data_IF_173234053527
#
_entry.id   IF_173234053527
#
_cell.length_a   1.000
_cell.length_b   1.000
_cell.length_c   1.000
_cell.angle_alpha   90.00
_cell.angle_beta   90.00
_cell.angle_gamma   90.00
#
_symmetry.space_group_name_H-M   'P 1'
#
loop_
_entity.id
_entity.type
_entity.pdbx_description
1 polymer ?
#
# COMPACT_ATOMS: atom_id res chain seq x y z
N UNK A 1 10.67 39.91 -11.14
CA UNK A 1 12.15 39.61 -10.73
C UNK A 1 12.95 40.60 -11.42
N UNK A 2 13.66 41.14 -10.63
CA UNK A 2 14.64 42.26 -10.71
C UNK A 2 15.56 41.87 -11.60
N UNK A 3 16.43 42.11 -12.73
CA UNK A 3 17.43 42.19 -13.13
C UNK A 3 18.93 42.33 -12.64
N UNK A 4 19.03 42.67 -11.28
CA UNK A 4 20.36 43.54 -10.54
C UNK A 4 20.62 42.45 -9.42
N UNK A 5 20.08 41.18 -8.99
CA UNK A 5 20.77 40.73 -7.92
C UNK A 5 21.86 39.85 -8.86
N UNK A 6 22.71 38.94 -8.72
CA UNK A 6 23.55 37.77 -8.71
C UNK A 6 22.71 37.00 -8.61
N UNK A 7 21.78 35.96 -9.18
CA UNK A 7 21.53 35.03 -9.46
C UNK A 7 22.14 34.05 -8.93
N UNK A 8 21.81 32.89 -8.28
CA UNK A 8 23.11 31.52 -8.54
C UNK A 8 21.89 30.06 -8.01
N UNK A 9 21.94 29.37 -8.36
CA UNK A 9 21.85 27.77 -8.12
C UNK A 9 22.22 27.30 -6.68
N UNK A 10 23.57 27.72 -6.29
CA UNK A 10 23.93 27.18 -5.08
C UNK A 10 23.60 27.83 -3.79
N UNK A 11 22.90 27.77 -2.69
CA UNK A 11 22.87 28.27 -1.63
C UNK A 11 23.46 28.69 -1.05
N UNK A 12 24.79 28.66 -1.27
CA UNK A 12 26.13 29.44 -0.38
C UNK A 12 26.22 31.17 -1.07
N UNK A 13 25.84 31.57 -2.02
CA UNK A 13 26.24 32.62 -2.40
C UNK A 13 24.99 33.27 -3.08
N UNK A 14 24.93 34.69 -3.11
CA UNK A 14 23.89 35.22 -3.47
C UNK A 14 22.48 34.65 -3.31
N UNK A 15 21.07 35.52 -4.08
CA UNK A 15 19.91 34.98 -3.79
C UNK A 15 19.52 33.32 -4.73
N UNK A 16 18.79 32.57 -4.13
CA UNK A 16 18.45 31.55 -4.44
C UNK A 16 17.34 31.79 -5.22
N UNK A 17 17.78 31.69 -6.94
CA UNK A 17 16.43 31.35 -8.10
C UNK A 17 15.40 30.54 -7.83
N UNK A 18 15.57 29.43 -7.63
CA UNK A 18 14.54 28.11 -7.60
C UNK A 18 13.80 28.97 -6.06
N UNK A 19 13.93 29.07 -4.67
CA UNK A 19 13.27 29.93 -3.36
C UNK A 19 12.11 30.68 -4.22
N UNK A 20 13.38 32.13 -4.54
CA UNK A 20 12.12 33.74 -5.02
C UNK A 20 11.67 32.93 -5.86
N UNK A 21 11.94 31.98 -7.18
CA UNK A 21 10.63 31.59 -8.09
C UNK A 21 9.24 30.62 -7.36
N UNK A 22 9.29 29.71 -6.31
CA UNK A 22 8.66 28.78 -5.42
C UNK A 22 7.72 30.33 -5.23
N UNK A 23 8.93 31.41 -4.16
CA UNK A 23 7.52 32.23 -3.23
C UNK A 23 6.91 33.08 -4.63
N UNK A 24 6.89 33.22 -5.61
CA UNK A 24 6.40 33.83 -6.30
C UNK A 24 5.46 33.10 -7.02
N UNK A 25 5.33 31.86 -7.29
CA UNK A 25 4.32 31.01 -7.74
C UNK A 25 3.43 30.60 -6.38
N UNK A 26 3.60 30.91 -5.44
CA UNK A 26 2.94 30.62 -4.27
C UNK A 26 1.32 32.26 -4.12
N UNK A 27 2.31 33.16 -4.71
CA UNK A 27 1.34 34.42 -4.64
C UNK A 27 0.57 33.98 -6.29
N UNK A 28 1.42 33.53 -7.17
CA UNK A 28 0.62 33.09 -8.61
C UNK A 28 -1.01 32.27 -7.88
N UNK A 29 -0.48 31.47 -7.10
CA UNK A 29 -1.12 30.40 -6.67
C UNK A 29 -2.11 31.18 -5.40
N UNK A 30 -2.13 32.27 -5.11
CA UNK A 30 -2.91 33.04 -4.29
C UNK A 30 -2.57 33.04 -2.73
N UNK A 31 -1.57 32.27 -2.21
CA UNK A 31 -0.96 32.54 -1.33
C UNK A 31 -0.40 33.60 -0.79
N UNK A 32 -0.62 33.97 0.84
CA UNK A 32 -0.16 35.82 1.24
C UNK A 32 1.38 35.32 1.58
N UNK A 33 1.86 36.57 2.10
CA UNK A 33 3.20 36.70 3.20
C UNK A 33 2.64 35.73 4.28
N UNK A 34 3.40 34.72 5.11
CA UNK A 34 3.44 34.30 6.29
C UNK A 34 4.37 34.56 7.31
N UNK A 35 4.26 35.25 8.34
CA UNK A 35 5.51 35.36 9.33
C UNK A 35 6.12 33.82 10.01
N UNK A 36 6.27 33.65 9.59
CA UNK A 36 7.27 32.44 9.53
C UNK A 36 8.60 32.68 8.98
N UNK A 37 10.17 32.61 9.52
CA UNK A 37 11.34 33.02 8.78
C UNK A 37 11.63 32.06 7.85
N UNK A 38 11.31 30.73 7.89
CA UNK A 38 11.51 29.45 7.77
C UNK A 38 9.96 28.90 6.51
N UNK A 39 9.19 30.04 6.08
CA UNK A 39 8.32 29.69 5.24
C UNK A 39 8.66 30.01 3.73
N UNK A 40 8.34 29.84 2.86
CA UNK A 40 9.38 29.57 1.40
C UNK A 40 7.90 31.28 0.93
N UNK A 41 6.91 31.41 2.09
CA UNK A 41 6.36 32.74 1.85
C UNK A 41 6.61 33.43 2.54
N UNK A 42 7.82 33.80 3.58
CA UNK A 42 8.08 34.91 4.30
C UNK A 42 8.55 35.87 3.32
N UNK A 43 8.53 36.93 3.75
CA UNK A 43 8.66 38.50 3.13
C UNK A 43 9.66 38.72 2.80
N UNK A 44 10.73 38.15 3.96
CA UNK A 44 12.27 38.77 3.92
C UNK A 44 12.86 37.34 3.12
N UNK A 45 14.10 37.61 2.41
CA UNK A 45 14.60 37.02 1.57
C UNK A 45 15.69 36.40 2.70
N UNK A 46 15.67 34.96 3.81
CA UNK A 46 16.49 35.01 4.45
C UNK A 46 17.03 33.50 3.74
N UNK A 47 18.73 33.48 4.04
CA UNK A 47 19.61 32.62 3.44
C UNK A 47 19.13 31.37 3.84
N UNK A 48 17.96 30.36 2.91
CA UNK A 48 17.68 29.09 3.59
C UNK A 48 18.62 28.50 3.33
N UNK A 49 19.63 27.39 4.12
CA UNK A 49 20.67 26.73 3.97
C UNK A 49 19.93 25.22 3.96
N UNK A 50 20.23 25.13 3.29
CA UNK A 50 19.88 23.37 3.04
C UNK A 50 18.97 23.35 1.49
N UNK A 51 18.37 21.80 1.24
CA UNK A 51 17.72 21.52 0.02
C UNK A 51 15.86 22.60 0.56
N UNK A 52 15.33 23.00 -0.23
CA UNK A 52 14.41 24.18 -0.40
C UNK A 52 12.90 23.03 -0.49
N UNK A 53 12.37 23.36 0.33
CA UNK A 53 11.30 22.13 1.52
C UNK A 53 10.34 23.26 1.58
N UNK A 54 8.77 23.05 1.40
CA UNK A 54 7.74 23.96 1.43
C UNK A 54 7.58 23.29 3.42
N UNK A 55 7.39 24.94 4.02
CA UNK A 55 6.82 24.40 5.32
C UNK A 55 5.41 23.48 5.85
N UNK A 56 5.24 23.09 6.72
CA UNK A 56 3.60 22.75 7.35
C UNK A 56 2.98 23.86 6.78
N UNK A 57 3.21 25.35 7.36
CA UNK A 57 2.00 25.91 6.86
C UNK A 57 2.12 26.17 5.47
N UNK A 58 3.07 26.50 4.42
CA UNK A 58 2.73 26.58 3.10
C UNK A 58 1.83 25.56 2.48
N UNK A 59 2.23 24.39 2.89
CA UNK A 59 1.29 23.39 2.11
C UNK A 59 -0.10 23.27 2.62
N UNK A 60 -0.21 23.65 4.07
CA UNK A 60 -1.81 23.74 4.46
C UNK A 60 -2.36 24.74 3.90
N UNK A 61 -1.47 26.03 3.91
CA UNK A 61 -2.01 27.20 3.32
C UNK A 61 -2.61 26.95 1.58
N UNK A 62 -2.07 26.29 0.71
CA UNK A 62 -1.88 26.18 -0.60
C UNK A 62 -3.22 25.16 -0.68
N UNK A 63 -2.96 23.96 0.02
CA UNK A 63 -4.29 22.83 0.31
C UNK A 63 -5.57 23.49 0.58
N UNK A 64 -5.39 24.35 1.63
CA UNK A 64 -6.63 25.52 2.06
C UNK A 64 -7.49 25.84 0.67
N UNK A 65 -6.43 26.48 0.06
CA UNK A 65 -7.36 27.40 -1.57
C UNK A 65 -7.79 25.99 -2.48
N UNK A 66 -6.68 25.07 -2.66
CA UNK A 66 -7.08 24.02 -4.22
C UNK A 66 -7.74 22.69 -3.34
N UNK A 67 -8.16 22.51 -2.31
CA UNK A 67 -8.91 21.37 -1.63
C UNK A 67 -7.91 20.25 -1.09
N UNK A 68 -8.57 19.71 -0.15
CA UNK A 68 -7.68 18.59 -0.08
C UNK A 68 -8.03 17.48 -0.71
N UNK A 69 -6.70 16.15 -1.25
CA UNK A 69 -6.74 14.85 -1.56
C UNK A 69 -7.75 14.34 -1.37
N UNK A 70 -8.37 14.28 -2.27
CA UNK A 70 -9.82 13.09 -2.24
C UNK A 70 -9.47 12.08 -3.12
N UNK A 71 -9.29 10.78 -2.70
CA UNK A 71 -8.68 9.46 -3.62
C UNK A 71 -9.27 8.38 -2.71
N UNK A 72 -9.41 7.26 -3.08
CA UNK A 72 -9.37 5.91 -2.55
C UNK A 72 -8.20 5.00 -2.22
N UNK A 73 -7.89 4.81 -1.29
CA UNK A 73 -6.09 4.00 -1.61
C UNK A 73 -6.30 2.84 -2.04
N UNK A 74 -5.98 1.78 -3.03
CA UNK A 74 -5.05 0.47 -3.41
C UNK A 74 -4.65 -0.26 -1.96
N UNK A 75 -4.08 0.38 -1.38
CA UNK A 75 -3.52 -0.34 0.11
C UNK A 75 -3.13 0.61 0.80
N UNK A 76 -2.77 0.02 1.96
CA UNK A 76 -1.62 1.20 2.99
C UNK A 76 -1.56 0.04 4.13
N UNK A 77 0.07 -0.08 3.93
CA UNK A 77 0.38 -1.12 5.37
C UNK A 77 1.97 -0.64 5.56
N UNK A 78 2.16 -0.83 6.76
CA UNK A 78 3.54 -0.73 7.24
C UNK A 78 4.47 -1.80 6.85
N UNK A 79 5.79 -1.42 6.01
CA UNK A 79 6.69 -2.37 5.87
C UNK A 79 7.84 -2.49 6.80
N UNK A 80 8.14 -3.56 7.41
CA UNK A 80 9.35 -3.53 7.92
C UNK A 80 10.53 -3.88 7.61
N UNK A 81 11.61 -3.41 8.31
CA UNK A 81 13.14 -3.72 7.62
C UNK A 81 13.83 -3.51 8.68
N UNK A 82 14.86 -4.15 8.86
CA UNK A 82 16.01 -4.27 9.47
C UNK A 82 17.25 -3.18 9.11
N UNK A 83 17.46 -2.64 10.00
CA UNK A 83 18.62 -1.29 10.11
C UNK A 83 19.52 -1.99 10.03
N UNK A 84 20.62 -1.57 9.34
CA UNK A 84 21.94 -1.74 9.44
C UNK A 84 22.79 -1.99 11.05
N UNK A 85 21.84 -1.53 12.02
CA UNK A 85 22.49 -1.15 13.72
C UNK A 85 21.33 -2.20 14.16
N UNK A 86 20.90 -3.51 13.90
CA UNK A 86 20.07 -4.34 13.92
C UNK A 86 18.68 -3.82 14.60
N UNK A 87 18.58 -2.54 14.58
CA UNK A 87 17.16 -2.14 15.14
C UNK A 87 16.08 -2.41 14.13
N UNK A 88 14.87 -2.87 14.40
CA UNK A 88 13.44 -2.80 13.17
C UNK A 88 13.32 -1.05 12.61
N UNK A 89 13.35 -0.84 12.16
CA UNK A 89 12.75 -0.09 11.08
C UNK A 89 10.87 -0.13 10.43
N UNK A 90 10.19 0.49 10.95
CA UNK A 90 8.63 0.55 9.57
C UNK A 90 8.77 1.94 9.62
N UNK A 91 7.95 1.75 8.43
CA UNK A 91 7.30 2.50 7.13
C UNK A 91 5.92 2.65 6.97
N UNK A 92 5.52 3.88 7.07
CA UNK A 92 3.91 3.50 6.58
C UNK A 92 4.17 4.07 5.09
N UNK A 93 3.20 3.00 3.86
CA UNK A 93 3.31 3.31 2.82
C UNK A 93 1.59 3.24 1.95
N UNK A 94 1.27 4.39 1.68
CA UNK A 94 0.32 4.24 1.05
C UNK A 94 0.44 4.03 -0.51
N UNK A 95 -0.57 2.81 -1.39
CA UNK A 95 -0.81 2.87 -2.50
C UNK A 95 -2.05 3.73 -3.15
N UNK A 96 -1.77 4.31 -4.13
CA UNK A 96 -2.58 4.53 -5.20
C UNK A 96 -2.70 5.04 -6.81
N UNK A 97 -3.56 3.93 -7.51
CA UNK A 97 -3.49 3.76 -8.53
C UNK A 97 -1.75 3.11 -9.36
N UNK A 98 -0.93 3.74 -10.07
CA UNK A 98 0.22 3.79 -10.28
C UNK A 98 1.43 4.31 -9.03
N UNK A 99 0.65 4.80 -8.01
CA UNK A 99 1.60 5.57 -7.86
C UNK A 99 1.60 5.05 -6.19
N UNK A 100 2.68 5.09 -5.51
CA UNK A 100 2.77 5.15 -3.85
C UNK A 100 3.86 6.62 -3.32
N UNK A 101 3.28 6.91 -1.54
CA UNK A 101 4.16 7.63 -1.35
C UNK A 101 4.56 6.94 0.02
N UNK A 102 5.95 7.09 0.54
CA UNK A 102 6.51 6.47 1.68
C UNK A 102 6.16 7.40 2.75
N UNK A 103 5.64 7.59 3.92
CA UNK A 103 5.09 7.74 4.60
C UNK A 103 6.08 8.22 6.01
N UNK A 104 6.66 9.29 6.42
CA UNK A 104 7.68 8.91 7.40
C UNK A 104 7.25 9.31 8.44
N UNK A 105 6.36 8.34 9.56
CA UNK A 105 5.72 8.47 10.35
C UNK A 105 6.61 10.21 11.51
N UNK A 106 7.90 9.56 11.63
CA UNK A 106 8.41 10.41 12.87
C UNK A 106 8.73 11.81 12.31
N UNK A 107 8.68 12.04 11.00
CA UNK A 107 8.87 13.74 10.52
C UNK A 107 7.29 13.90 10.05
N UNK A 108 5.94 13.08 10.28
CA UNK A 108 4.57 13.38 10.12
C UNK A 108 4.97 13.86 8.59
N UNK A 109 5.23 13.15 7.49
CA UNK A 109 5.35 13.87 6.14
C UNK A 109 5.77 12.43 4.78
N UNK A 110 4.98 12.28 4.29
CA UNK A 110 5.68 11.87 2.80
C UNK A 110 7.51 12.34 2.33
N UNK A 111 8.12 11.29 2.27
CA UNK A 111 8.90 11.39 1.99
C UNK A 111 9.05 12.37 0.79
N UNK A 112 10.28 13.24 0.58
CA UNK A 112 10.70 14.40 -0.50
C UNK A 112 10.42 14.00 -1.73
N UNK A 113 9.60 14.22 -2.66
CA UNK A 113 9.86 13.78 -3.80
C UNK A 113 8.59 12.64 -4.76
N UNK A 114 7.81 12.37 -3.28
CA UNK A 114 6.77 11.81 -3.28
C UNK A 114 4.98 12.46 -4.21
N UNK A 115 4.72 11.85 -4.73
CA UNK A 115 4.71 10.82 -5.03
C UNK A 115 5.42 10.10 -6.49
N UNK A 116 6.10 8.81 -6.02
CA UNK A 116 6.89 7.19 -7.15
C UNK A 116 5.74 6.64 -7.94
N UNK A 117 5.67 6.08 -8.96
CA UNK A 117 5.27 5.42 -9.59
C UNK A 117 6.15 4.32 -8.80
N UNK A 118 4.75 3.15 -8.62
CA UNK A 118 5.05 1.91 -8.24
C UNK A 118 5.95 0.84 -9.20
N UNK A 119 6.18 1.07 -10.13
CA UNK A 119 7.16 0.48 -11.19
C UNK A 119 8.46 0.54 -10.67
N UNK A 120 8.84 2.01 -10.20
CA UNK A 120 10.42 2.30 -9.90
C UNK A 120 10.26 2.32 -8.62
N UNK A 121 9.65 1.79 -7.66
CA UNK A 121 10.15 1.60 -6.03
C UNK A 121 9.75 0.26 -5.84
N UNK A 122 9.03 -0.60 -6.45
CA UNK A 122 8.35 -2.00 -6.43
C UNK A 122 8.90 -2.75 -7.38
N UNK A 123 9.79 -3.41 -7.86
CA UNK A 123 10.81 -4.70 -8.86
C UNK A 123 10.01 -5.65 -8.47
N UNK A 124 9.09 -5.94 -10.29
CA UNK A 124 8.21 -6.99 -10.17
C UNK A 124 6.91 -6.84 -9.84
N UNK A 125 6.22 -6.48 -8.71
CA UNK A 125 4.83 -5.80 -8.70
C UNK A 125 4.09 -5.22 -9.88
N UNK A 126 3.03 -5.33 -10.27
CA UNK A 126 2.05 -4.67 -11.12
C UNK A 126 1.90 -3.17 -11.26
N UNK A 127 1.69 -2.48 -11.83
CA UNK A 127 1.29 -1.07 -11.72
C UNK A 127 0.12 -1.01 -10.69
N UNK A 128 -0.76 -2.06 -10.30
CA UNK A 128 -1.32 -1.49 -9.38
C UNK A 128 -1.51 -2.98 -8.72
N UNK A 129 -2.07 -2.78 -6.65
CA UNK A 129 -2.43 -4.02 -6.26
C UNK A 129 -3.63 -3.57 -5.76
N UNK A 130 -4.18 -4.86 -5.19
CA UNK A 130 -5.40 -4.89 -4.23
C UNK A 130 -5.34 -4.53 -2.86
N UNK A 131 -4.07 -5.35 -2.70
CA UNK A 131 -3.98 -5.88 -0.93
C UNK A 131 -2.77 -6.28 -0.63
N UNK A 132 -2.20 -5.99 0.55
CA UNK A 132 -1.19 -6.21 1.37
C UNK A 132 -1.18 -6.92 2.56
N UNK A 133 -0.30 -8.36 2.83
CA UNK A 133 -0.30 -8.72 3.92
C UNK A 133 0.94 -8.70 4.38
N UNK A 134 1.26 -8.60 5.86
CA UNK A 134 2.63 -9.47 6.11
C UNK A 134 2.35 -10.11 7.30
N UNK A 135 2.75 -11.95 7.04
CA UNK A 135 2.86 -12.81 7.77
C UNK A 135 4.09 -12.83 8.56
N UNK A 136 3.98 -12.73 9.87
CA UNK A 136 4.91 -12.23 10.99
C UNK A 136 4.93 -13.39 11.96
N UNK A 137 5.14 -14.32 12.10
CA UNK A 137 5.29 -15.64 13.26
C UNK A 137 6.44 -15.71 13.76
N UNK A 138 7.11 -16.09 14.67
CA UNK A 138 8.43 -16.64 15.23
C UNK A 138 8.56 -17.64 13.90
N UNK A 139 8.69 -18.47 12.98
CA UNK A 139 9.53 -19.27 11.98
C UNK A 139 8.78 -18.57 10.39
N UNK A 140 8.08 -17.33 10.43
CA UNK A 140 7.85 -17.05 9.33
C UNK A 140 7.49 -15.75 8.98
N UNK A 141 8.27 -14.85 8.11
CA UNK A 141 8.49 -13.58 7.70
C UNK A 141 8.18 -13.54 5.95
N UNK A 142 6.62 -13.10 5.74
CA UNK A 142 6.49 -13.29 4.08
C UNK A 142 5.46 -11.75 4.35
N UNK A 143 5.97 -10.86 3.33
CA UNK A 143 5.52 -10.28 2.64
C UNK A 143 4.50 -10.11 1.23
N UNK A 144 3.32 -10.36 1.46
CA UNK A 144 2.52 -10.84 0.26
C UNK A 144 1.65 -9.40 0.02
N UNK A 145 1.94 -9.26 -1.38
CA UNK A 145 0.90 -8.43 -2.02
C UNK A 145 -0.05 -9.20 -3.21
N UNK A 146 -1.60 -8.78 -3.35
CA UNK A 146 -2.47 -9.31 -3.90
C UNK A 146 -3.08 -8.51 -5.54
N UNK A 147 -3.21 -9.26 -6.62
CA UNK A 147 -4.07 -8.05 -7.70
C UNK A 147 -4.36 -9.48 -8.04
N UNK A 148 -5.93 -9.54 -8.57
CA UNK A 148 -7.01 -9.86 -8.98
C UNK A 148 -6.62 -11.54 -8.74
N UNK A 149 -6.63 -12.51 -9.95
CA UNK A 149 -6.48 -13.43 -9.21
C UNK A 149 -5.16 -14.50 -8.51
N UNK A 150 -4.15 -13.33 -8.70
CA UNK A 150 -2.67 -13.81 -8.16
C UNK A 150 -2.28 -13.11 -7.19
N UNK A 151 -1.58 -13.72 -6.31
CA UNK A 151 -0.81 -13.04 -5.75
C UNK A 151 1.09 -12.97 -5.79
N UNK A 152 1.60 -12.33 -4.87
CA UNK A 152 3.16 -12.02 -5.33
C UNK A 152 3.59 -11.71 -3.92
N UNK A 153 4.14 -12.57 -3.70
CA UNK A 153 5.64 -12.47 -2.88
C UNK A 153 6.76 -11.71 -2.62
N UNK A 154 7.07 -10.28 -2.07
CA UNK A 154 8.13 -9.38 -2.30
C UNK A 154 9.27 -9.69 -1.02
N UNK A 155 10.39 -9.48 -1.70
CA UNK A 155 11.73 -9.49 -1.13
C UNK A 155 11.72 -8.03 -0.15
N UNK A 156 11.92 -7.43 1.14
CA UNK A 156 12.19 -6.37 1.44
C UNK A 156 13.47 -6.22 1.24
N UNK A 157 14.31 -7.12 0.67
CA UNK A 157 16.03 -6.91 1.42
C UNK A 157 16.53 -6.54 -0.37
N UNK A 158 15.95 -7.48 -1.02
CA UNK A 158 16.47 -7.63 -2.43
C UNK A 158 15.40 -6.64 -3.30
N UNK A 159 14.30 -5.92 -2.41
CA UNK A 159 13.68 -4.99 -3.42
C UNK A 159 12.85 -5.49 -4.57
N UNK A 160 12.42 -6.82 -4.35
CA UNK A 160 11.88 -7.65 -5.64
C UNK A 160 10.75 -8.36 -5.38
N UNK A 161 10.15 -9.20 -6.12
CA UNK A 161 8.93 -10.06 -6.58
C UNK A 161 10.11 -11.12 -6.46
N UNK A 162 9.96 -12.12 -5.14
CA UNK A 162 10.59 -13.29 -5.40
C UNK A 162 9.96 -14.07 -6.90
N UNK A 163 11.11 -14.78 -7.44
CA UNK A 163 11.36 -15.94 -7.85
C UNK A 163 9.91 -16.72 -8.08
N UNK A 164 9.56 -17.25 -9.33
CA UNK A 164 8.54 -18.09 -9.46
C UNK A 164 6.73 -17.30 -9.14
N UNK A 165 6.49 -16.21 -8.48
CA UNK A 165 5.89 -15.84 -8.45
C UNK A 165 5.33 -14.52 -9.53
N UNK A 166 4.07 -14.07 -9.92
CA UNK A 166 2.75 -14.29 -9.17
C UNK A 166 2.32 -15.78 -9.38
N UNK A 167 1.55 -16.22 -8.08
CA UNK A 167 1.10 -17.43 -8.30
C UNK A 167 -0.60 -16.96 -8.29
N UNK A 168 -1.21 -18.28 -8.47
CA UNK A 168 -2.55 -17.77 -8.74
C UNK A 168 -3.45 -18.46 -7.08
N UNK A 169 -4.17 -17.48 -6.53
CA UNK A 169 -4.85 -17.41 -5.30
C UNK A 169 -5.52 -19.16 -5.12
N UNK A 170 -6.29 -19.33 -6.05
CA UNK A 170 -6.90 -20.39 -6.04
C UNK A 170 -6.16 -21.95 -6.20
N UNK A 171 -4.69 -21.94 -6.31
CA UNK A 171 -4.33 -22.85 -6.30
C UNK A 171 -3.44 -23.15 -5.01
N UNK A 172 -3.33 -22.10 -4.34
CA UNK A 172 -2.41 -22.35 -2.76
C UNK A 172 -2.96 -22.00 -1.79
N UNK A 173 -4.33 -20.97 -1.70
CA UNK A 173 -5.25 -20.78 -0.37
C UNK A 173 -6.23 -21.61 -0.43
N UNK A 174 -6.22 -23.04 -0.45
CA UNK A 174 -7.47 -23.95 -0.73
C UNK A 174 -7.81 -24.41 0.65
N UNK A 175 -9.47 -25.06 0.32
CA UNK A 175 -9.75 -25.85 1.42
C UNK A 175 -9.11 -26.74 1.47
N UNK A 176 -9.04 -27.69 3.10
CA UNK A 176 -8.81 -28.92 3.23
C UNK A 176 -9.19 -30.03 2.30
N UNK A 177 -8.55 -31.06 1.45
CA UNK A 177 -9.61 -32.10 0.74
C UNK A 177 -10.27 -33.07 2.46
N UNK A 178 -11.54 -32.86 1.50
CA UNK A 178 -12.33 -33.73 2.66
C UNK A 178 -12.05 -35.21 2.07
N UNK A 179 -11.15 -35.64 3.00
CA UNK A 179 -11.08 -37.72 2.58
C UNK A 179 -12.57 -38.14 3.04
N UNK A 180 -13.49 -38.24 1.93
CA UNK A 180 -14.16 -39.09 1.95
C UNK A 180 -13.70 -40.88 2.33
N UNK A 181 -13.94 -41.25 3.68
CA UNK A 181 -13.65 -42.75 4.42
C UNK A 181 -14.27 -43.55 3.32
N UNK A 182 -13.43 -44.06 2.38
CA UNK A 182 -13.40 -45.42 1.48
C UNK A 182 -13.17 -46.45 2.20
N UNK A 183 -13.65 -46.97 3.25
CA UNK A 183 -13.72 -48.48 3.64
C UNK A 183 -12.96 -49.42 2.46
N UNK A 184 -11.82 -49.46 2.35
CA UNK A 184 -11.45 -50.75 2.44
C UNK A 184 -9.66 -50.87 1.39
N UNK A 185 -9.42 -51.31 2.23
CA UNK A 185 -7.62 -52.49 2.35
C UNK A 185 -6.44 -51.45 2.44
N UNK A 186 -5.32 -52.00 3.17
CA UNK A 186 -4.48 -51.70 2.99
C UNK A 186 -3.65 -52.57 1.45
N UNK A 187 -3.05 -51.29 0.77
CA UNK A 187 -2.01 -52.04 0.60
C UNK A 187 -2.04 -50.49 -0.86
N UNK A 188 -1.23 -49.64 -0.74
CA UNK A 188 -0.57 -48.92 -1.61
C UNK A 188 -0.32 -47.93 -1.56
N UNK A 189 1.32 -48.13 -1.15
CA UNK A 189 1.78 -46.33 -0.38
C UNK A 189 1.65 -45.98 -2.23
N UNK A 190 1.13 -44.95 -2.69
CA UNK A 190 1.19 -43.44 -3.22
C UNK A 190 1.45 -42.61 -2.33
N UNK A 191 2.86 -41.89 -1.99
CA UNK A 191 3.26 -41.06 -1.67
C UNK A 191 2.82 -39.81 -2.60
N UNK A 192 1.61 -38.98 -2.25
CA UNK A 192 1.32 -37.77 -2.52
C UNK A 192 2.12 -37.03 -1.73
N UNK A 193 3.29 -36.09 -3.04
CA UNK A 193 3.83 -35.03 -2.81
C UNK A 193 2.98 -34.13 -2.75
N UNK A 194 2.24 -33.31 -1.85
CA UNK A 194 1.58 -32.27 -1.25
C UNK A 194 2.09 -31.90 -0.25
N UNK A 195 3.71 -31.36 -0.38
CA UNK A 195 4.23 -30.45 0.15
C UNK A 195 3.67 -28.94 -0.01
N UNK A 196 2.50 -28.49 0.65
CA UNK A 196 2.09 -26.94 0.84
C UNK A 196 3.51 -26.40 0.53
N UNK A 197 4.16 -25.65 -0.75
CA UNK A 197 5.09 -24.99 -1.22
C UNK A 197 5.10 -23.58 -0.33
N UNK A 198 4.05 -22.80 0.16
CA UNK A 198 3.42 -22.13 1.12
C UNK A 198 4.66 -22.16 1.97
N UNK A 199 4.41 -23.53 2.55
CA UNK A 199 5.69 -23.98 3.57
C UNK A 199 6.74 -24.18 3.06
N UNK A 200 7.36 -24.49 2.29
CA UNK A 200 8.70 -24.38 1.91
C UNK A 200 9.50 -23.12 1.56
N UNK A 201 8.53 -22.05 1.43
CA UNK A 201 8.97 -20.96 1.19
C UNK A 201 9.06 -20.13 2.30
N UNK A 202 8.41 -20.14 3.31
CA UNK A 202 7.79 -19.41 4.77
C UNK A 202 8.94 -20.00 5.54
N UNK A 203 9.42 -21.59 5.07
CA UNK A 203 10.65 -21.57 6.10
C UNK A 203 11.77 -21.31 5.79
N UNK A 204 12.26 -21.55 4.70
CA UNK A 204 13.51 -20.69 4.07
C UNK A 204 14.24 -19.58 4.51
N UNK A 205 13.16 -18.67 4.20
CA UNK A 205 13.21 -17.22 4.84
C UNK A 205 13.39 -17.10 6.26
N UNK A 206 13.47 -18.16 7.05
CA UNK A 206 13.95 -18.49 8.54
C UNK A 206 15.34 -18.45 8.39
N UNK A 207 16.38 -18.78 7.10
CA UNK A 207 18.20 -18.60 7.50
C UNK A 207 18.99 -17.57 7.67
N UNK A 208 18.15 -16.46 6.87
CA UNK A 208 18.32 -15.31 7.41
C UNK A 208 18.22 -14.33 8.49
N UNK A 209 17.69 -15.48 9.04
CA UNK A 209 17.98 -15.02 10.77
C UNK A 209 19.45 -14.91 11.07
N UNK A 210 19.78 -16.52 11.11
CA UNK A 210 21.22 -17.04 11.76
C UNK A 210 22.49 -16.45 10.74
N UNK A 211 22.39 -16.47 9.67
CA UNK A 211 23.89 -16.28 9.12
C UNK A 211 24.04 -14.32 8.76
N UNK A 212 23.42 -13.54 9.48
CA UNK A 212 23.58 -12.39 10.04
C UNK A 212 24.51 -11.64 10.79
N UNK A 213 24.97 -12.47 11.60
CA UNK A 213 25.84 -12.29 12.53
C UNK A 213 27.60 -12.82 12.19
N UNK A 214 27.59 -12.70 10.92
CA UNK A 214 28.63 -12.76 10.57
C UNK A 214 29.33 -12.69 8.70
N UNK A 215 28.86 -11.29 8.87
CA UNK A 215 29.72 -10.49 7.47
C UNK A 215 29.70 -9.20 7.75
N UNK A 216 30.88 -8.81 8.29
CA UNK A 216 31.46 -7.26 8.41
C UNK A 216 32.21 -7.56 7.19
N UNK A 217 31.98 -6.87 6.17
CA UNK A 217 32.75 -6.42 4.98
C UNK A 217 31.60 -5.14 4.39
N UNK A 218 32.82 -3.75 4.55
CA UNK A 218 32.40 -2.55 4.33
C UNK A 218 32.06 -2.65 2.85
N UNK A 219 31.33 -2.00 2.34
CA UNK A 219 31.09 -1.43 0.42
C UNK A 219 30.43 0.14 0.63
N UNK A 220 31.69 0.79 0.35
CA UNK A 220 30.90 2.65 0.25
C UNK A 220 29.56 2.62 -0.80
N UNK A 221 28.99 3.60 -0.23
CA UNK A 221 28.33 4.47 -1.67
C UNK A 221 28.61 4.80 -2.94
N UNK A 222 28.18 4.39 -4.17
CA UNK A 222 27.85 4.91 -5.27
C UNK A 222 27.32 5.22 -5.92
N UNK A 223 26.91 6.43 -5.85
CA UNK A 223 25.89 7.25 -6.33
C UNK A 223 26.27 6.50 -8.10
N UNK A 224 25.58 6.98 -9.09
CA UNK A 224 25.62 6.84 -10.17
C UNK A 224 25.29 8.15 -11.12
N UNK A 225 25.86 9.01 -11.17
CA UNK A 225 26.22 10.21 -12.45
C UNK A 225 25.49 9.71 -13.63
N UNK A 226 24.86 9.64 -14.48
CA UNK A 226 24.55 9.51 -15.94
C UNK A 226 23.42 10.63 -17.01
N UNK A 227 23.79 12.09 -17.43
CA UNK A 227 23.97 12.09 -18.48
C UNK A 227 22.95 11.87 -19.35
N UNK A 228 22.14 12.84 -19.71
CA UNK A 228 21.18 13.27 -21.07
C UNK A 228 21.92 12.63 -22.56
N UNK A 229 21.53 12.00 -22.92
CA UNK A 229 21.24 11.20 -24.64
C UNK A 229 20.16 11.79 -25.28
N UNK A 230 19.69 13.19 -26.10
CA UNK A 230 18.84 12.73 -27.13
C UNK A 230 19.32 12.02 -28.27
N UNK A 231 18.09 11.13 -29.04
CA UNK A 231 17.27 11.51 -30.23
C UNK A 231 17.11 10.64 -30.83
N UNK A 232 15.95 11.75 -31.65
CA UNK A 232 14.56 11.18 -32.13
C UNK A 232 15.35 9.96 -33.66
N UNK A 233 14.22 9.33 -34.18
CA UNK A 233 14.23 9.41 -35.10
C UNK A 233 12.63 8.35 -35.30
N UNK A 234 11.77 8.62 -36.60
CA UNK A 234 10.68 8.79 -36.79
C UNK A 234 10.34 7.32 -37.95
N UNK A 235 9.06 7.15 -37.89
CA UNK A 235 8.39 6.08 -38.91
C UNK A 235 8.34 5.00 -39.50
N UNK A 236 7.55 4.00 -39.60
CA UNK A 236 6.33 4.08 -40.19
C UNK A 236 5.42 2.30 -40.54
N UNK A 237 4.17 2.69 -39.99
CA UNK A 237 3.33 2.25 -40.61
C UNK A 237 2.97 0.76 -40.55
N UNK A 238 1.41 0.46 -40.27
CA UNK A 238 0.40 0.14 -40.94
C UNK A 238 -1.20 -0.18 -40.17
N UNK A 239 -1.96 0.87 -40.60
CA UNK A 239 -3.30 0.75 -39.76
C UNK A 239 -4.00 -0.55 -40.75
N UNK A 240 -4.59 -1.64 -40.46
CA UNK A 240 -5.95 -2.47 -40.68
C UNK A 240 -7.26 -2.00 -39.91
N UNK A 241 -8.19 -1.40 -40.42
CA UNK A 241 -9.57 -1.36 -40.26
C UNK A 241 -9.88 -3.00 -40.19
N UNK A 242 -10.65 -3.54 -39.46
CA UNK A 242 -12.34 -4.45 -40.21
C UNK A 242 -13.34 -3.62 -38.79
N UNK A 243 -14.43 -3.91 -39.49
CA UNK A 243 -15.26 -3.06 -39.51
C UNK A 243 -16.96 -4.22 -38.70
N UNK A 244 -17.41 -4.41 -38.36
CA UNK A 244 -18.34 -4.72 -37.74
C UNK A 244 -19.34 -5.91 -38.45
N UNK A 245 -19.42 -6.98 -37.42
CA UNK A 245 -21.08 -7.67 -37.12
C UNK A 245 -21.58 -7.59 -36.38
N UNK A 246 -22.49 -7.27 -36.37
CA UNK A 246 -23.44 -7.49 -34.86
C UNK A 246 -24.14 -9.02 -34.75
N UNK A 247 -24.11 -8.98 -33.84
CA UNK A 247 -24.78 -10.63 -33.40
C UNK A 247 -25.32 -10.43 -31.96
N UNK A 248 -26.62 -10.18 -31.96
CA UNK A 248 -27.51 -10.56 -30.64
C UNK A 248 -27.69 -11.69 -30.43
N UNK A 249 -27.15 -12.45 -29.22
CA UNK A 249 -27.35 -13.29 -28.24
C UNK A 249 -28.03 -12.81 -27.12
N UNK A 250 -29.28 -13.28 -27.05
CA UNK A 250 -30.05 -12.96 -25.72
C UNK A 250 -29.38 -14.29 -24.85
N UNK A 251 -28.58 -13.59 -23.91
CA UNK A 251 -28.21 -14.67 -22.88
C UNK A 251 -28.98 -14.92 -21.66
N UNK A 252 -30.14 -15.48 -21.56
CA UNK A 252 -31.08 -15.43 -20.42
C UNK A 252 -29.61 -15.42 -19.08
N UNK A 253 -30.28 -14.55 -18.08
CA UNK A 253 -30.10 -14.28 -16.86
C UNK A 253 -29.96 -15.75 -15.91
N UNK A 254 -29.06 -16.80 -15.54
CA UNK A 254 -29.06 -17.77 -14.71
C UNK A 254 -28.53 -17.24 -13.61
N UNK A 255 -29.90 -16.83 -12.33
CA UNK A 255 -29.34 -16.05 -11.69
C UNK A 255 -28.43 -17.67 -10.73
N UNK A 256 -27.59 -17.85 -10.56
CA UNK A 256 -26.47 -18.89 -9.81
C UNK A 256 -26.35 -18.90 -8.46
N UNK A 257 -27.07 -18.89 -7.67
CA UNK A 257 -26.85 -19.03 -5.84
C UNK A 257 -25.59 -20.13 -6.07
N UNK A 258 -24.59 -19.93 -5.34
CA UNK A 258 -23.97 -20.56 -4.19
C UNK A 258 -23.16 -21.42 -5.04
N UNK A 259 -22.01 -21.20 -5.29
CA UNK A 259 -20.65 -22.32 -5.89
C UNK A 259 -20.00 -22.03 -4.54
N UNK A 260 -20.24 -22.94 -3.55
CA UNK A 260 -19.36 -23.53 -2.00
C UNK A 260 -17.49 -22.95 -2.81
N UNK A 261 -16.92 -22.03 -2.83
CA UNK A 261 -15.49 -21.77 -3.05
C UNK A 261 -14.52 -22.23 -2.75
N UNK A 262 -13.96 -23.11 -2.77
CA UNK A 262 -13.21 -24.09 -1.83
C UNK A 262 -11.81 -23.17 -1.57
N UNK A 263 -11.49 -22.43 -1.68
CA UNK A 263 -10.56 -21.90 -1.90
C UNK A 263 -11.03 -19.97 -1.21
N UNK A 264 -9.57 -19.37 -0.58
CA UNK A 264 -10.05 -17.63 -0.99
C UNK A 264 -10.72 -17.13 -1.61
N UNK A 265 -11.41 -15.80 -2.00
CA UNK A 265 -11.99 -15.15 -2.80
C UNK A 265 -10.47 -14.74 -4.05
N UNK A 266 -11.20 -13.90 -5.34
CA UNK A 266 -9.96 -13.61 -6.14
C UNK A 266 -10.54 -11.78 -6.17
N UNK A 267 -9.51 -11.13 -6.43
CA UNK A 267 -9.86 -9.50 -6.34
C UNK A 267 -9.92 -8.81 -5.27
N UNK A 268 -9.73 -9.35 -3.84
CA UNK A 268 -9.85 -9.14 -3.03
C UNK A 268 -9.44 -7.25 -2.79
N UNK A 269 -10.22 -6.99 -1.61
CA UNK A 269 -10.41 -5.53 -1.04
C UNK A 269 -9.11 -4.82 -0.30
N UNK A 270 -9.05 -5.96 0.62
CA UNK A 270 -8.05 -5.64 1.60
C UNK A 270 -7.52 -7.39 2.12
N UNK A 271 -6.74 -7.22 3.16
CA UNK A 271 -5.67 -8.56 3.91
C UNK A 271 -5.12 -8.01 4.98
N UNK A 272 -5.35 -8.81 6.14
CA UNK A 272 -4.55 -9.07 6.98
C UNK A 272 -3.70 -10.14 8.01
N UNK A 273 -2.62 -10.08 8.37
CA UNK A 273 -2.02 -11.00 9.51
C UNK A 273 -2.83 -10.47 10.54
N UNK A 274 -3.47 -11.13 11.38
CA UNK A 274 -3.98 -11.22 12.76
C UNK A 274 -2.63 -11.98 13.70
N UNK A 275 -1.88 -11.07 14.60
CA UNK A 275 -0.90 -12.16 15.54
C UNK A 275 -1.32 -12.30 16.78
N UNK A 276 -2.53 -12.09 17.26
CA UNK A 276 -3.51 -12.87 18.42
C UNK A 276 -3.68 -14.46 17.99
N UNK A 277 -3.73 -14.53 16.85
CA UNK A 277 -4.54 -16.00 16.43
C UNK A 277 -3.74 -16.45 15.26
N UNK A 278 -2.55 -16.31 14.68
CA UNK A 278 -1.49 -15.86 13.75
C UNK A 278 -2.22 -16.71 12.28
N UNK A 279 -3.89 -16.00 12.18
CA UNK A 279 -4.32 -16.26 10.63
C UNK A 279 -4.20 -15.11 10.49
N UNK A 280 -4.63 -15.16 8.55
CA UNK A 280 -5.03 -14.29 7.54
C UNK A 280 -6.33 -14.34 7.29
N UNK A 281 -6.49 -12.67 7.52
CA UNK A 281 -7.73 -12.37 6.98
C UNK A 281 -7.81 -11.53 5.48
N UNK A 282 -8.73 -11.95 5.22
CA UNK A 282 -9.43 -11.51 3.37
C UNK A 282 -10.85 -11.11 3.62
N UNK A 283 -10.68 -9.69 3.21
CA UNK A 283 -11.93 -8.87 2.47
C UNK A 283 -12.39 -9.22 1.30
N UNK A 284 -13.63 -9.02 1.16
CA UNK A 284 -14.31 -9.10 -0.49
C UNK A 284 -15.69 -8.43 0.06
N UNK A 285 -15.48 -7.16 -0.70
CA UNK A 285 -17.13 -6.81 -0.51
C UNK A 285 -17.64 -6.44 1.13
N UNK A 286 -18.25 -7.26 1.42
CA UNK A 286 -18.86 -7.24 2.98
C UNK A 286 -18.45 -8.44 3.81
N UNK A 287 -17.87 -9.54 3.02
CA UNK A 287 -17.33 -10.74 3.66
C UNK A 287 -16.14 -10.48 4.41
N UNK A 288 -15.52 -11.25 5.62
CA UNK A 288 -14.50 -11.75 6.20
C UNK A 288 -14.39 -13.14 5.89
N UNK A 289 -13.25 -13.64 5.25
CA UNK A 289 -12.60 -15.01 5.31
C UNK A 289 -11.21 -15.58 6.18
N UNK A 290 -11.51 -15.94 6.55
CA UNK A 290 -10.17 -16.69 7.67
C UNK A 290 -9.54 -17.90 7.13
N UNK A 291 -8.07 -17.47 6.77
CA UNK A 291 -7.34 -18.55 6.31
C UNK A 291 -6.10 -19.02 7.26
N UNK A 292 -5.89 -19.80 7.57
CA UNK A 292 -4.81 -20.76 8.43
C UNK A 292 -3.87 -20.77 7.59
N UNK A 293 -2.56 -19.89 8.28
CA UNK A 293 -1.29 -19.95 7.57
C UNK A 293 -0.36 -21.11 8.20
N UNK A 294 -0.75 -21.74 8.57
CA UNK A 294 -0.18 -22.76 9.34
C UNK A 294 -0.19 -24.58 8.57
N UNK A 295 -1.80 -24.24 8.22
CA UNK A 295 -2.36 -25.32 7.56
C UNK A 295 -1.90 -25.66 6.29
N UNK A 296 -0.71 -24.89 5.57
CA UNK A 296 -0.67 -25.33 4.76
C UNK A 296 -1.03 -24.61 3.20
N UNK A 297 -1.28 -25.71 1.74
CA UNK A 297 -2.06 -24.80 0.79
C UNK A 297 -3.69 -25.21 1.33
N UNK A 298 -4.07 -25.98 2.43
CA UNK A 298 -5.51 -26.20 2.47
C UNK A 298 -6.20 -25.72 3.76
N UNK A 299 -5.29 -23.97 3.83
CA UNK A 299 -6.31 -23.17 4.76
C UNK A 299 -7.32 -22.88 5.21
N UNK A 300 -8.53 -22.91 4.17
CA UNK A 300 -9.38 -21.91 4.24
C UNK A 300 -11.22 -23.29 4.02
N UNK A 301 -11.63 -22.82 4.74
CA UNK A 301 -11.66 -21.29 5.44
C UNK A 301 -11.63 -22.31 7.03
N UNK A 302 -11.49 -21.06 7.95
CA UNK A 302 -11.45 -21.27 9.27
C UNK A 302 -12.58 -21.37 9.31
N UNK A 303 -13.11 -22.47 10.72
CA UNK A 303 -14.43 -22.72 11.15
C UNK A 303 -15.43 -21.48 11.62
N UNK A 304 -16.53 -21.62 10.69
CA UNK A 304 -17.63 -19.51 10.94
C UNK A 304 -17.18 -18.94 10.11
N UNK A 305 -15.98 -19.08 8.85
CA UNK A 305 -16.00 -18.32 8.34
C UNK A 305 -16.73 -18.85 6.59
N UNK A 306 -16.61 -17.79 5.53
CA UNK A 306 -16.51 -16.47 5.47
C UNK A 306 -17.94 -15.86 6.74
N UNK A 307 -17.50 -14.90 7.31
CA UNK A 307 -18.87 -14.13 8.21
C UNK A 307 -19.00 -12.60 7.39
N UNK A 308 -19.77 -11.87 8.02
CA UNK A 308 -20.30 -10.44 7.51
C UNK A 308 -18.85 -9.44 8.17
N UNK A 309 -19.10 -8.99 7.45
CA UNK A 309 -17.94 -7.24 7.92
C UNK A 309 -17.88 -6.91 9.51
N UNK A 310 -19.75 -6.70 9.56
CA UNK A 310 -20.44 -5.95 10.72
C UNK A 310 -20.21 -7.30 11.59
N UNK A 311 -20.10 -8.29 11.86
CA UNK A 311 -20.18 -9.28 12.76
C UNK A 311 -18.90 -9.54 13.39
N UNK A 312 -17.88 -9.12 11.84
CA UNK A 312 -16.77 -10.00 12.26
C UNK A 312 -15.71 -8.31 13.15
N UNK A 313 -16.55 -6.98 12.65
CA UNK A 313 -15.90 -5.80 13.32
C UNK A 313 -17.03 -5.60 13.88
N UNK A 314 -17.14 -5.12 15.09
CA UNK A 314 -18.18 -4.50 15.90
C UNK A 314 -18.37 -3.07 16.30
N UNK A 315 -19.19 -2.12 16.37
CA UNK A 315 -19.00 -0.80 16.75
C UNK A 315 -18.61 -0.67 18.27
N UNK A 316 -18.16 -0.11 18.98
CA UNK A 316 -17.75 0.26 20.23
C UNK A 316 -19.15 0.89 21.29
N UNK A 317 -19.86 1.65 20.57
CA UNK A 317 -20.94 2.68 20.82
C UNK A 317 -21.38 3.07 19.52
N UNK A 318 -22.97 3.57 20.14
CA UNK A 318 -24.00 3.65 18.95
C UNK A 318 -23.28 5.07 17.86
N UNK A 319 -22.23 5.74 18.24
CA UNK A 319 -21.42 7.00 18.13
C UNK A 319 -20.02 6.35 16.92
N UNK A 320 -19.90 5.27 17.56
CA UNK A 320 -19.15 4.44 16.22
C UNK A 320 -19.94 4.33 14.79
N UNK A 321 -19.87 4.45 13.47
CA UNK A 321 -20.52 4.36 12.31
C UNK A 321 -20.07 2.44 12.39
N UNK A 322 -20.65 1.84 11.57
CA UNK A 322 -20.49 0.86 11.29
C UNK A 322 -19.65 0.58 9.69
N UNK A 323 -18.63 -0.11 9.71
CA UNK A 323 -17.63 -0.26 8.42
C UNK A 323 -18.23 -0.27 7.19
N UNK A 324 -18.17 0.53 6.41
CA UNK A 324 -18.50 0.15 4.96
C UNK A 324 -18.00 -0.71 4.27
N UNK A 325 -18.40 -1.17 3.06
CA UNK A 325 -17.94 -2.42 2.32
C UNK A 325 -17.22 -1.87 1.46
N UNK A 326 -16.26 -2.36 0.68
CA UNK A 326 -14.51 -2.83 -0.51
C UNK A 326 -13.73 -2.03 0.25
N UNK A 327 -13.40 -2.39 1.80
CA UNK A 327 -12.18 -1.09 2.53
C UNK A 327 -11.36 -1.50 1.33
N UNK A 328 -10.22 -0.08 2.07
CA UNK A 328 -8.96 -0.04 0.93
C UNK A 328 -7.95 -0.61 1.28
N UNK A 329 -7.97 -0.41 2.33
CA UNK A 329 -6.52 -1.68 3.56
C UNK A 329 -7.71 -2.03 4.72
N UNK A 330 -6.87 -2.53 5.25
CA UNK A 330 -7.08 -3.55 7.01
C UNK A 330 -5.57 -3.69 7.41
N UNK A 331 -4.86 -3.35 8.39
CA UNK A 331 -3.43 -3.93 8.20
C UNK A 331 -3.04 -3.36 9.94
N UNK A 332 -2.33 -4.14 10.64
CA UNK A 332 -1.38 -3.79 12.11
C UNK A 332 -0.39 -2.47 11.94
N UNK A 333 -0.92 -1.44 11.88
CA UNK A 333 0.04 -0.48 12.30
C UNK A 333 1.17 -0.98 13.23
N UNK A 334 2.46 -0.49 13.34
CA UNK A 334 3.64 -1.16 14.10
C UNK A 334 3.64 0.17 14.48
N UNK A 335 3.31 1.73 14.36
CA UNK A 335 3.94 2.71 14.63
C UNK A 335 2.74 2.78 15.42
N UNK A 336 1.10 2.79 15.54
CA UNK A 336 0.52 3.37 16.28
C UNK A 336 -0.16 2.02 17.01
N UNK A 337 0.29 0.48 17.20
CA UNK A 337 0.35 -0.50 17.80
C UNK A 337 -0.89 -1.06 17.92
N UNK A 338 -1.62 -0.57 16.84
CA UNK A 338 -3.41 -1.34 16.75
C UNK A 338 -3.52 -1.72 15.26
N UNK A 339 -4.73 -2.38 14.88
CA UNK A 339 -5.39 -2.59 13.58
C UNK A 339 -6.20 -1.05 13.06
N UNK A 340 -5.35 -0.83 11.51
CA UNK A 340 -6.14 0.02 11.41
C UNK A 340 -7.15 -0.07 9.94
N UNK A 341 -8.02 0.39 9.85
CA UNK A 341 -9.27 0.53 8.62
C UNK A 341 -9.16 1.10 7.95
N UNK A 342 -9.19 0.95 6.46
CA UNK A 342 -9.24 2.48 6.04
C UNK A 342 -10.28 2.20 4.85
N UNK A 343 -10.87 3.44 4.74
CA UNK A 343 -11.68 3.54 3.31
C UNK A 343 -12.00 5.16 3.01
N UNK A 344 -11.77 5.43 1.68
CA UNK A 344 -11.75 6.89 1.46
C UNK A 344 -10.95 7.65 2.59
N UNK A 345 -11.39 8.99 2.52
CA UNK A 345 -10.90 9.63 3.17
C UNK A 345 -11.08 9.33 5.27
N UNK A 346 -11.87 8.84 5.33
CA UNK A 346 -11.69 7.74 6.64
C UNK A 346 -10.94 6.76 7.32
N UNK A 347 -10.36 6.33 8.61
CA UNK A 347 -10.21 5.33 8.97
C UNK A 347 -10.73 4.87 10.53
N UNK A 348 -11.04 3.31 10.57
CA UNK A 348 -11.26 3.08 11.66
C UNK A 348 -9.88 2.45 12.75
N UNK A 349 -9.99 2.46 14.02
CA UNK A 349 -9.07 1.47 14.40
C UNK A 349 -9.68 0.20 15.73
N UNK A 350 -9.08 -0.38 16.12
CA UNK A 350 -9.47 -1.69 16.68
C UNK A 350 -9.05 -1.13 18.09
N UNK A 351 -10.13 -1.06 19.17
CA UNK A 351 -9.91 -0.96 20.50
C UNK A 351 -9.08 -1.96 21.64
N UNK A 352 -8.02 -1.38 22.19
CA UNK A 352 -7.36 -1.77 22.96
C UNK A 352 -7.21 -3.17 22.63
N UNK A 353 -6.40 -3.44 20.98
CA UNK A 353 -5.61 -4.40 20.40
C UNK A 353 -4.12 -4.63 20.72
N UNK A 354 -4.10 -5.71 21.84
CA UNK A 354 -2.81 -5.89 22.18
C UNK A 354 -2.68 -7.44 20.69
N UNK A 355 -1.02 -7.37 20.63
CA UNK A 355 -0.90 -8.46 19.92
C UNK A 355 -0.52 -10.19 20.51
N UNK A 356 -0.37 -9.83 22.06
CA UNK A 356 -0.69 -11.44 22.63
C UNK A 356 -1.77 -11.48 23.05
N UNK A 357 -2.96 -11.02 22.95
CA UNK A 357 -4.33 -10.84 23.60
C UNK A 357 -4.70 -12.65 23.19
N UNK A 358 -5.23 -13.42 23.57
CA UNK A 358 -5.74 -14.93 23.94
C UNK A 358 -7.16 -15.28 23.23
N UNK A 359 -7.74 -13.61 22.98
CA UNK A 359 -9.42 -13.85 22.41
C UNK A 359 -9.04 -12.34 21.78
N UNK A 360 -9.64 -12.91 20.35
CA UNK A 360 -9.92 -11.67 19.47
C UNK A 360 -10.80 -11.10 19.70
N UNK A 361 -11.36 -9.60 20.05
CA UNK A 361 -12.15 -8.60 20.47
C UNK A 361 -11.45 -7.50 18.79
N UNK A 362 -12.76 -7.60 17.94
CA UNK A 362 -12.62 -6.50 16.95
C UNK A 362 -13.66 -5.41 17.24
N UNK A 363 -13.87 -4.71 18.79
CA UNK A 363 -14.23 -3.30 19.18
C UNK A 363 -13.95 -2.34 18.11
N UNK A 364 -14.30 -1.42 17.29
CA UNK A 364 -13.77 -0.62 16.06
C UNK A 364 -14.48 1.26 16.60
N UNK A 365 -13.60 1.79 16.53
CA UNK A 365 -13.99 3.07 17.39
C UNK A 365 -13.55 3.68 15.69
N UNK A 366 -14.48 5.19 15.56
CA UNK A 366 -14.05 5.46 14.19
C UNK A 366 -15.60 5.79 13.29
N UNK A 367 -15.39 6.12 12.32
CA UNK A 367 -14.44 7.22 11.58
C UNK A 367 -13.66 8.33 11.98
N UNK A 368 -12.05 8.12 11.90
CA UNK A 368 -11.59 9.61 11.66
C UNK A 368 -11.03 10.12 10.53
N UNK A 369 -10.84 11.32 10.57
CA UNK A 369 -10.22 11.90 9.16
C UNK A 369 -8.72 11.32 8.72
N UNK A 370 -7.94 10.43 7.69
CA UNK A 370 -7.15 10.04 7.28
C UNK A 370 -6.24 11.82 7.34
N UNK A 371 -6.56 12.49 6.40
CA UNK A 371 -5.47 13.63 6.53
C UNK A 371 -5.45 14.44 7.64
N UNK A 372 -6.19 13.91 8.80
CA UNK A 372 -5.81 14.54 10.08
C UNK A 372 -4.31 13.33 11.15
N UNK A 373 -4.48 12.25 10.68
CA UNK A 373 -3.37 11.59 11.26
C UNK A 373 -2.10 11.45 10.11
N UNK A 374 -2.32 11.58 8.57
CA UNK A 374 -1.21 11.51 7.94
C UNK A 374 -1.42 12.56 6.82
N UNK A 375 -0.99 13.97 7.41
CA UNK A 375 -1.00 14.89 6.31
C UNK A 375 -0.66 14.69 5.02
N UNK A 376 -0.24 15.42 4.20
CA UNK A 376 0.13 15.34 3.06
C UNK A 376 0.24 13.83 1.52
N UNK A 377 -0.58 12.90 2.49
CA UNK A 377 -0.39 11.73 1.19
C UNK A 377 -1.57 12.27 0.61
N UNK A 378 -1.52 12.28 -0.41
CA UNK A 378 -2.10 13.22 -1.33
C UNK A 378 -1.73 12.78 -3.23
N UNK A 379 -3.27 12.67 -3.97
CA UNK A 379 -3.41 13.13 -5.59
C UNK A 379 -3.98 14.38 -5.15
N UNK A 380 -3.63 15.21 -6.46
CA UNK A 380 -4.03 16.34 -6.56
C UNK A 380 -5.21 15.57 -7.47
N UNK A 381 -6.54 15.48 -7.57
CA UNK A 381 -7.01 15.25 -9.34
C UNK A 381 -6.71 16.35 -9.83
N UNK A 382 -5.82 15.79 -10.76
CA UNK A 382 -5.54 17.29 -12.40
C UNK A 382 -6.59 17.32 -13.28
N UNK A 383 -7.87 16.40 -12.89
CA UNK A 383 -8.99 16.53 -13.52
C UNK A 383 -9.49 18.03 -12.94
N UNK A 384 -8.43 18.87 -12.38
CA UNK A 384 -8.96 20.03 -12.31
C UNK A 384 -9.56 20.44 -13.56
N UNK A 385 -11.12 20.66 -14.12
CA UNK A 385 -12.02 20.90 -14.41
C UNK A 385 -11.67 22.56 -14.32
N UNK A 386 -10.64 23.18 -14.88
CA UNK A 386 -10.75 24.32 -14.91
C UNK A 386 -12.76 24.92 -15.06
N UNK A 387 -13.09 25.66 -13.84
CA UNK A 387 -14.56 26.13 -14.11
C UNK A 387 -13.79 27.50 -14.68
N UNK A 388 -14.61 27.47 -15.98
CA UNK A 388 -14.31 28.48 -16.91
C UNK A 388 -15.50 29.94 -16.42
N UNK A 389 -14.92 30.55 -15.63
CA UNK A 389 -15.53 31.84 -15.09
C UNK A 389 -16.13 32.30 -16.20
N UNK A 390 -17.08 32.06 -16.71
CA UNK A 390 -17.52 32.94 -17.30
C UNK A 390 -17.98 34.20 -16.32
N UNK A 391 -17.11 35.26 -17.30
CA UNK A 391 -17.15 36.90 -16.98
C UNK A 391 -18.48 37.17 -17.93
N UNK A 392 -19.61 37.71 -17.21
CA UNK A 392 -20.76 38.14 -17.76
C UNK A 392 -20.47 39.72 -18.27
#
# INVERSE_FOLDING_TARGET
>A
MDDDDPFTIHPDQGTNVIQVAVHEIGHVLGLSHVLRNYSVMYAIYSQVRGELELDYEDRRLVQGLYGHCSGRFNTVFDLITWRADGTLAYTTFFFRGDHYWMYQNSRNRSRPGDPLLIKVGWTGLPDTVDAFAHIWTQTKDAHIFFKGIYYYLYDPVEEKVVEGYPRKIARDFRSPKTYKSRRRNRNRRSASSSDGFVQSFLSENNRNHDRRSTSSSTKQSHTPDRQFLSSNDLQHRKQRSVSSASNRRRTRHRNRSGSSTHHLPTNIDAAYFDKRDENLYVFKNGLVYGYNVSAGGEGCCLPGYPRSLQQEFTAIDDQTRPLPNRLDAVYYSYHHKTLLIIKGRHYWKVVSYHPLDQHRTNLIRGPSLVRRRWPDICDTDLHIKLKKHKTS
#
